data_IF_612256500903
#
_entry.id   IF_612256500903
#
_cell.length_a   1.000
_cell.length_b   1.000
_cell.length_c   1.000
_cell.angle_alpha   90.00
_cell.angle_beta   90.00
_cell.angle_gamma   90.00
#
_symmetry.space_group_name_H-M   'P 1'
#
loop_
_entity.id
_entity.type
_entity.pdbx_description
1 polymer ?
#
# COMPACT_ATOMS: atom_id res chain seq x y z
N UNK A 1 -30.35 0.38 2.28
CA UNK A 1 -29.24 1.67 1.70
C UNK A 1 -28.11 0.46 0.80
N UNK A 2 -27.35 0.40 1.74
CA UNK A 2 -26.35 -0.51 1.00
C UNK A 2 -26.47 -1.10 -0.05
N UNK A 3 -27.24 -2.42 0.15
CA UNK A 3 -27.35 -2.95 -1.06
C UNK A 3 -27.81 -1.97 -2.28
N UNK A 4 -28.66 -0.76 -2.27
CA UNK A 4 -28.97 -0.43 -3.56
C UNK A 4 -27.87 0.77 -3.82
N UNK A 5 -26.75 0.78 -3.10
CA UNK A 5 -25.88 1.63 -3.66
C UNK A 5 -24.48 0.70 -3.94
N UNK A 6 -24.54 -0.39 -3.70
CA UNK A 6 -23.66 -1.38 -3.75
C UNK A 6 -24.24 -2.06 -5.37
N UNK A 7 -25.52 -1.87 -5.64
CA UNK A 7 -26.10 -2.39 -6.98
C UNK A 7 -25.72 -1.03 -7.82
N UNK A 8 -26.04 -0.38 -7.30
CA UNK A 8 -25.99 1.00 -8.61
C UNK A 8 -24.03 1.38 -9.18
N UNK A 9 -23.08 1.74 -7.84
CA UNK A 9 -21.80 1.37 -8.29
C UNK A 9 -21.74 -0.17 -9.15
N UNK A 10 -22.24 -1.03 -8.93
CA UNK A 10 -21.91 -1.97 -10.11
C UNK A 10 -22.22 -1.54 -11.73
N UNK A 11 -23.91 -1.43 -11.79
CA UNK A 11 -24.35 -0.90 -12.72
C UNK A 11 -23.45 0.09 -13.51
N UNK A 12 -22.85 1.13 -12.99
CA UNK A 12 -22.62 2.23 -13.33
C UNK A 12 -20.70 1.86 -13.67
N UNK A 13 -20.30 1.01 -13.25
CA UNK A 13 -19.24 0.10 -13.43
C UNK A 13 -18.81 -0.26 -14.54
N UNK A 14 -19.99 -1.50 -14.81
CA UNK A 14 -20.48 -2.33 -16.37
C UNK A 14 -20.72 -1.35 -17.09
N UNK A 15 -21.48 -0.09 -17.12
CA UNK A 15 -21.57 0.84 -18.16
C UNK A 15 -20.33 1.59 -18.60
N UNK A 16 -19.16 2.02 -17.39
CA UNK A 16 -18.39 2.57 -17.75
C UNK A 16 -17.21 1.92 -18.50
N UNK A 17 -17.16 0.77 -18.16
CA UNK A 17 -16.47 -0.71 -18.51
C UNK A 17 -17.11 -0.84 -20.32
N UNK A 18 -18.30 -0.96 -20.59
CA UNK A 18 -18.98 -0.81 -21.98
C UNK A 18 -18.32 0.49 -22.73
N UNK A 19 -18.54 1.54 -22.07
CA UNK A 19 -18.05 2.77 -22.98
C UNK A 19 -16.82 2.91 -23.16
N UNK A 20 -15.55 2.28 -22.26
CA UNK A 20 -14.54 2.41 -22.04
C UNK A 20 -13.49 1.58 -20.73
N UNK A 21 -12.67 0.74 -21.62
CA UNK A 21 -12.10 0.25 -20.61
C UNK A 21 -11.33 1.05 -19.38
N UNK A 22 -10.83 2.04 -19.70
CA UNK A 22 -10.12 3.74 -19.28
C UNK A 22 -10.84 3.94 -18.19
N UNK A 23 -12.28 4.00 -18.45
CA UNK A 23 -13.40 4.80 -17.53
C UNK A 23 -13.77 3.80 -16.76
N UNK A 24 -13.88 2.27 -17.08
CA UNK A 24 -13.90 1.42 -15.89
C UNK A 24 -12.77 1.45 -15.01
N UNK A 25 -11.77 1.60 -15.54
CA UNK A 25 -10.49 1.29 -14.21
C UNK A 25 -10.10 2.54 -13.80
N UNK A 26 -10.40 3.94 -13.93
CA UNK A 26 -10.46 4.84 -13.19
C UNK A 26 -11.89 4.99 -12.28
N UNK A 27 -12.74 4.32 -12.80
CA UNK A 27 -13.82 4.51 -11.29
C UNK A 27 -13.27 3.59 -10.97
N UNK A 28 -13.03 1.97 -11.07
CA UNK A 28 -12.48 1.02 -10.13
C UNK A 28 -11.71 1.48 -9.01
N UNK A 29 -10.26 2.59 -9.47
CA UNK A 29 -9.39 3.15 -8.63
C UNK A 29 -10.03 4.29 -7.69
N UNK A 30 -11.57 4.82 -8.28
CA UNK A 30 -12.37 5.75 -7.31
C UNK A 30 -12.96 4.77 -6.33
N UNK A 31 -13.95 4.08 -6.72
CA UNK A 31 -14.20 2.96 -5.44
C UNK A 31 -13.60 1.80 -4.31
N UNK A 32 -12.32 1.54 -5.18
CA UNK A 32 -11.08 1.02 -4.32
C UNK A 32 -10.58 1.90 -3.07
N UNK A 33 -10.49 3.06 -3.26
CA UNK A 33 -10.28 4.38 -2.27
C UNK A 33 -10.89 4.49 -1.55
N UNK A 34 -12.29 5.09 -1.77
CA UNK A 34 -13.24 5.20 -1.02
C UNK A 34 -14.20 4.08 -0.19
N UNK A 35 -14.72 2.85 -0.66
CA UNK A 35 -15.20 2.52 0.19
C UNK A 35 -14.67 1.27 0.66
N UNK A 36 -15.38 0.96 1.69
CA UNK A 36 -14.56 0.28 2.75
C UNK A 36 -14.46 -0.96 2.39
N UNK A 37 -13.32 -2.36 2.48
CA UNK A 37 -13.14 -3.60 2.22
C UNK A 37 -14.17 -4.58 2.16
N UNK A 38 -15.10 -4.63 3.43
CA UNK A 38 -15.62 -5.50 4.26
C UNK A 38 -16.74 -5.35 2.99
N UNK A 39 -17.30 -4.51 2.20
CA UNK A 39 -18.33 -4.28 1.55
C UNK A 39 -18.44 -5.39 0.55
N UNK A 40 -19.48 -6.54 0.73
CA UNK A 40 -19.40 -7.68 -0.17
C UNK A 40 -20.48 -8.09 -0.96
N UNK A 41 -20.39 -8.60 -2.47
CA UNK A 41 -21.62 -8.85 -3.59
C UNK A 41 -21.40 -10.68 -3.80
N UNK A 42 -22.43 -11.27 -3.53
CA UNK A 42 -22.44 -12.58 -3.73
C UNK A 42 -21.50 -13.16 -2.87
N UNK A 43 -21.16 -12.99 -2.01
CA UNK A 43 -20.09 -13.85 -1.06
C UNK A 43 -18.81 -13.31 -1.81
N UNK A 44 -18.31 -12.60 -2.43
CA UNK A 44 -17.11 -11.84 -3.17
C UNK A 44 -16.75 -10.23 -2.62
N UNK A 45 -15.94 -9.53 -2.21
CA UNK A 45 -15.64 -8.33 -1.83
C UNK A 45 -16.39 -7.77 -3.45
N UNK A 46 -16.41 -6.01 -2.91
CA UNK A 46 -16.77 -5.47 -4.04
C UNK A 46 -15.72 -5.41 -5.05
N UNK A 47 -14.76 -4.82 -4.41
CA UNK A 47 -13.05 -4.74 -5.73
C UNK A 47 -12.74 -6.59 -6.28
N UNK A 48 -12.92 -7.06 -5.96
CA UNK A 48 -13.17 -8.80 -6.67
C UNK A 48 -14.26 -8.95 -7.99
N UNK A 49 -15.30 -7.89 -7.65
CA UNK A 49 -16.59 -8.13 -9.00
C UNK A 49 -16.47 -7.48 -9.38
N UNK A 50 -15.54 -6.53 -9.29
CA UNK A 50 -15.72 -4.97 -10.05
C UNK A 50 -13.94 -5.48 -11.23
N UNK A 51 -13.49 -6.14 -10.37
CA UNK A 51 -12.01 -6.71 -11.42
C UNK A 51 -12.46 -7.80 -12.32
N UNK A 52 -13.13 -8.21 -11.29
CA UNK A 52 -14.16 -9.88 -12.99
C UNK A 52 -14.96 -8.91 -14.08
N UNK A 53 -15.42 -7.94 -13.85
CA UNK A 53 -16.26 -7.45 -14.57
C UNK A 53 -14.67 -6.59 -15.92
N UNK A 54 -14.22 -6.01 -14.98
CA UNK A 54 -12.73 -5.54 -15.80
C UNK A 54 -12.22 -6.31 -16.78
N UNK A 55 -11.65 -7.82 -16.43
CA UNK A 55 -10.80 -8.67 -16.89
C UNK A 55 -12.09 -9.30 -18.51
N UNK A 56 -13.84 -8.89 -17.76
CA UNK A 56 -14.03 -10.15 -18.72
C UNK A 56 -14.72 -9.19 -20.04
N UNK A 57 -14.42 -7.67 -19.80
CA UNK A 57 -14.40 -6.58 -21.07
C UNK A 57 -13.11 -5.95 -21.48
N UNK A 58 -11.73 -6.20 -20.71
CA UNK A 58 -10.83 -6.45 -21.42
C UNK A 58 -10.64 -7.72 -22.37
N UNK A 59 -10.94 -9.48 -21.79
CA UNK A 59 -10.98 -10.24 -22.76
C UNK A 59 -11.23 -9.69 -23.98
N UNK A 60 -12.90 -9.60 -23.76
CA UNK A 60 -13.58 -8.94 -25.04
C UNK A 60 -13.34 -8.36 -26.32
N UNK A 61 -12.65 -7.00 -25.62
CA UNK A 61 -11.61 -6.13 -26.15
C UNK A 61 -10.75 -6.83 -27.13
N UNK A 62 -9.57 -7.22 -26.19
CA UNK A 62 -8.71 -7.92 -26.78
C UNK A 62 -8.69 -9.00 -27.69
N UNK A 63 -9.73 -9.97 -28.08
CA UNK A 63 -10.33 -10.72 -28.66
C UNK A 63 -10.35 -9.74 -30.11
N UNK A 64 -11.08 -8.86 -29.92
CA UNK A 64 -11.41 -8.08 -31.14
C UNK A 64 -10.26 -7.30 -31.85
N UNK A 65 -8.56 -6.74 -30.61
CA UNK A 65 -8.06 -5.95 -31.33
C UNK A 65 -6.45 -6.35 -31.03
N UNK A 66 -6.08 -7.52 -31.54
CA UNK A 66 -4.74 -8.13 -31.62
C UNK A 66 -3.71 -6.98 -31.73
N UNK A 67 -3.28 -6.08 -31.80
CA UNK A 67 -2.45 -5.20 -32.22
C UNK A 67 -0.96 -4.70 -31.28
N UNK A 68 -1.51 -4.86 -30.09
CA UNK A 68 -0.61 -4.60 -28.85
C UNK A 68 0.17 -5.54 -28.17
N UNK A 69 1.08 -6.96 -28.59
CA UNK A 69 1.12 -8.13 -28.03
C UNK A 69 2.41 -7.90 -27.54
N UNK A 70 3.26 -7.06 -27.69
CA UNK A 70 4.52 -6.48 -27.27
C UNK A 70 4.47 -6.21 -25.90
N UNK A 71 4.02 -4.97 -25.88
CA UNK A 71 4.15 -4.47 -24.68
C UNK A 71 4.05 -5.04 -23.43
N UNK A 72 2.44 -5.71 -23.45
CA UNK A 72 1.94 -6.32 -22.19
C UNK A 72 2.58 -7.38 -22.04
N UNK A 73 3.32 -8.12 -22.49
CA UNK A 73 4.07 -9.82 -22.57
C UNK A 73 5.56 -9.07 -21.70
N UNK A 74 6.09 -7.88 -21.77
CA UNK A 74 7.45 -7.39 -21.18
C UNK A 74 6.90 -7.13 -19.69
N UNK A 75 5.77 -6.64 -19.69
CA UNK A 75 5.21 -6.59 -18.31
C UNK A 75 5.11 -7.35 -17.88
N UNK A 76 4.55 -8.88 -18.33
CA UNK A 76 4.14 -9.94 -17.43
C UNK A 76 5.29 -11.00 -17.07
N UNK A 77 6.04 -11.08 -17.10
CA UNK A 77 7.40 -11.33 -17.16
C UNK A 77 7.91 -11.51 -15.37
N UNK A 78 7.85 -10.49 -15.04
CA UNK A 78 8.07 -10.27 -13.50
C UNK A 78 7.27 -11.15 -12.32
N UNK A 79 5.96 -11.24 -12.97
CA UNK A 79 4.93 -11.80 -12.26
C UNK A 79 4.77 -13.01 -12.41
N UNK A 80 5.13 -14.05 -13.38
CA UNK A 80 5.29 -15.15 -13.50
C UNK A 80 6.52 -16.00 -13.05
N UNK A 81 7.31 -15.48 -12.86
CA UNK A 81 8.64 -15.31 -11.67
C UNK A 81 8.72 -15.51 -10.18
N UNK A 82 7.08 -15.11 -9.66
CA UNK A 82 6.67 -14.39 -8.63
C UNK A 82 5.37 -16.26 -8.46
N UNK A 83 4.40 -15.79 -8.96
CA UNK A 83 3.27 -16.65 -8.95
C UNK A 83 3.86 -18.58 -9.01
N UNK A 84 4.13 -18.48 -10.38
CA UNK A 84 4.81 -19.68 -10.87
C UNK A 84 5.62 -20.90 -9.37
N UNK A 85 6.74 -20.41 -9.05
CA UNK A 85 7.69 -20.68 -8.08
C UNK A 85 6.72 -20.93 -6.82
N UNK A 86 6.00 -19.63 -6.33
CA UNK A 86 5.15 -20.13 -5.34
C UNK A 86 3.78 -21.22 -5.29
N UNK A 87 3.57 -21.23 -6.47
CA UNK A 87 2.62 -22.35 -6.65
C UNK A 87 3.30 -23.65 -6.35
N UNK A 88 4.45 -23.97 -7.25
CA UNK A 88 4.91 -24.93 -7.16
C UNK A 88 5.42 -25.08 -6.09
N UNK A 89 5.85 -24.24 -5.26
CA UNK A 89 6.75 -24.69 -4.29
C UNK A 89 5.41 -25.14 -2.52
N UNK A 90 4.12 -24.35 -2.78
CA UNK A 90 2.89 -24.92 -2.28
C UNK A 90 2.33 -26.36 -2.34
N UNK A 91 2.66 -27.13 -3.72
CA UNK A 91 2.70 -29.19 -3.58
C UNK A 91 3.11 -29.33 -2.58
N UNK A 92 4.50 -28.94 -1.51
CA UNK A 92 5.45 -29.58 -0.89
C UNK A 92 5.10 -29.05 0.88
N UNK A 93 3.85 -28.44 0.71
CA UNK A 93 3.61 -27.43 2.23
C UNK A 93 2.22 -28.27 2.74
N UNK A 94 1.78 -28.15 3.83
CA UNK A 94 1.19 -28.88 4.94
C UNK A 94 -0.16 -27.99 4.81
N UNK A 95 -0.56 -27.23 4.83
CA UNK A 95 -1.66 -26.65 4.11
C UNK A 95 -2.27 -27.08 3.06
N UNK A 96 -3.90 -27.25 3.12
CA UNK A 96 -4.88 -28.10 2.15
C UNK A 96 -4.83 -27.01 0.78
N UNK A 97 -4.90 -27.81 -0.26
CA UNK A 97 -4.40 -27.34 -1.26
C UNK A 97 -5.51 -26.59 -1.83
N UNK A 98 -6.89 -26.69 -1.86
CA UNK A 98 -7.43 -25.93 -2.18
C UNK A 98 -7.74 -24.03 -1.80
N UNK A 99 -7.24 -24.26 -0.18
CA UNK A 99 -7.34 -22.87 0.42
C UNK A 99 -6.13 -21.95 -0.23
N UNK A 100 -4.93 -22.89 -0.59
CA UNK A 100 -3.64 -22.36 -0.93
C UNK A 100 -3.86 -21.88 -2.28
N UNK A 101 -3.96 -22.38 -3.49
CA UNK A 101 -4.58 -22.24 -4.95
C UNK A 101 -5.39 -20.75 -4.91
N UNK A 102 -6.55 -21.10 -3.93
CA UNK A 102 -7.21 -20.06 -4.06
C UNK A 102 -7.03 -19.06 -3.22
N UNK A 103 -6.35 -19.14 -2.20
CA UNK A 103 -5.41 -17.42 -1.86
C UNK A 103 -4.75 -16.85 -2.81
N UNK A 104 -3.97 -18.06 -3.72
CA UNK A 104 -3.00 -17.24 -4.73
C UNK A 104 -3.87 -16.69 -6.04
N UNK A 105 -4.76 -17.08 -6.16
CA UNK A 105 -5.09 -16.62 -7.13
C UNK A 105 -6.44 -15.32 -6.86
N UNK A 106 -6.42 -15.44 -5.52
CA UNK A 106 -6.97 -14.19 -5.09
C UNK A 106 -5.95 -12.89 -5.04
N UNK A 107 -4.88 -13.88 -4.46
CA UNK A 107 -3.82 -12.45 -4.41
C UNK A 107 -3.23 -12.08 -6.44
N UNK A 108 -3.18 -12.98 -7.11
CA UNK A 108 -3.28 -12.46 -8.45
C UNK A 108 -4.45 -11.21 -8.59
N UNK A 109 -5.34 -12.00 -8.45
CA UNK A 109 -6.63 -11.44 -8.99
C UNK A 109 -7.00 -9.71 -8.43
N UNK A 110 -6.93 -9.70 -7.01
CA UNK A 110 -7.05 -8.29 -5.99
C UNK A 110 -5.63 -7.55 -6.13
N UNK A 111 -5.02 -8.05 -6.45
CA UNK A 111 -3.25 -7.31 -5.58
C UNK A 111 -2.58 -7.32 -6.99
N UNK A 112 -2.27 -8.26 -8.12
CA UNK A 112 -1.46 -8.20 -9.41
C UNK A 112 -2.62 -7.57 -10.63
N UNK A 113 -3.49 -8.15 -11.06
CA UNK A 113 -4.14 -7.79 -12.00
C UNK A 113 -4.77 -6.64 -12.33
N UNK A 114 -4.78 -5.31 -11.36
CA UNK A 114 -5.16 -4.02 -11.29
C UNK A 114 -3.75 -3.11 -12.36
N UNK A 115 -2.73 -3.40 -12.38
CA UNK A 115 -1.27 -3.56 -13.30
C UNK A 115 -1.72 -3.75 -14.66
N UNK A 116 -2.08 -5.11 -15.00
CA UNK A 116 -2.32 -5.33 -16.92
C UNK A 116 -3.34 -4.83 -16.97
N UNK A 117 -4.92 -4.86 -16.41
CA UNK A 117 -5.72 -3.84 -16.50
C UNK A 117 -5.43 -2.75 -16.87
N UNK A 118 -4.80 -1.94 -15.93
CA UNK A 118 -4.16 -0.40 -16.59
C UNK A 118 -3.54 -0.54 -17.71
N UNK A 119 -2.70 -1.44 -17.82
CA UNK A 119 -1.92 -1.50 -18.85
C UNK A 119 -2.26 -2.08 -20.31
N UNK A 120 -3.12 -2.52 -20.28
CA UNK A 120 -4.81 -2.37 -21.22
C UNK A 120 -5.59 -1.46 -21.84
N UNK A 121 -5.94 -1.08 -20.83
CA UNK A 121 -7.04 0.19 -20.43
C UNK A 121 -6.59 1.26 -21.13
N UNK A 122 -5.22 1.77 -20.70
CA UNK A 122 -4.46 3.21 -21.26
C UNK A 122 -4.32 2.87 -22.67
N UNK A 123 -4.30 3.23 -23.31
CA UNK A 123 -4.47 4.11 -25.06
C UNK A 123 -3.77 5.22 -25.04
N UNK A 124 -3.87 6.27 -24.55
CA UNK A 124 -3.70 7.84 -24.68
C UNK A 124 -3.84 8.70 -23.88
N UNK A 125 -3.34 9.83 -23.91
CA UNK A 125 -2.94 10.79 -22.47
C UNK A 125 -4.11 11.01 -21.80
N UNK A 126 -5.39 11.28 -22.73
CA UNK A 126 -6.18 11.90 -21.78
C UNK A 126 -6.59 10.60 -20.87
N UNK A 127 -7.27 8.88 -21.39
CA UNK A 127 -7.29 8.07 -20.70
C UNK A 127 -5.76 7.60 -19.32
N UNK A 128 -4.93 8.71 -19.58
CA UNK A 128 -3.66 8.36 -18.70
C UNK A 128 -4.14 9.62 -17.76
N UNK A 129 -4.44 10.72 -17.90
CA UNK A 129 -5.05 12.00 -17.40
C UNK A 129 -6.19 11.59 -16.15
N UNK A 130 -7.03 10.81 -16.82
CA UNK A 130 -8.42 10.38 -16.32
C UNK A 130 -7.97 10.07 -14.95
N UNK A 131 -6.78 8.52 -15.62
CA UNK A 131 -6.54 7.66 -13.98
C UNK A 131 -6.13 8.11 -13.14
N UNK A 132 -5.15 9.10 -13.14
CA UNK A 132 -4.04 9.90 -12.22
C UNK A 132 -4.94 11.14 -11.76
N UNK A 133 -5.80 11.77 -12.46
CA UNK A 133 -6.78 12.76 -12.12
C UNK A 133 -8.02 11.87 -10.82
N UNK A 134 -8.21 10.64 -11.06
CA UNK A 134 -8.96 10.10 -10.16
C UNK A 134 -8.55 9.67 -9.02
N UNK A 135 -7.30 9.11 -8.97
CA UNK A 135 -6.45 8.54 -8.24
C UNK A 135 -6.20 9.73 -7.21
N UNK A 136 -5.74 11.30 -7.64
CA UNK A 136 -5.30 12.19 -6.86
C UNK A 136 -6.32 12.70 -5.86
N UNK A 137 -7.67 13.03 -6.91
CA UNK A 137 -8.68 13.53 -5.97
C UNK A 137 -9.28 12.29 -4.50
N UNK A 138 -9.15 11.01 -5.29
CA UNK A 138 -9.97 10.20 -4.15
C UNK A 138 -9.07 10.13 -3.21
N UNK A 139 -7.41 9.84 -3.26
CA UNK A 139 -6.53 9.55 -2.52
C UNK A 139 -7.07 11.59 -1.16
N UNK A 140 -7.20 12.86 -1.71
CA UNK A 140 -6.80 13.64 -1.37
C UNK A 140 -8.06 13.39 -0.53
N UNK A 141 -9.53 12.99 -0.86
CA UNK A 141 -10.82 13.06 -0.56
C UNK A 141 -10.21 11.65 1.05
N UNK A 142 -10.49 11.12 0.93
CA UNK A 142 -9.66 10.39 1.69
C UNK A 142 -8.39 10.05 2.60
N UNK A 143 -7.76 11.22 2.34
CA UNK A 143 -6.18 11.28 3.29
C UNK A 143 -6.74 12.70 4.50
N UNK A 144 -7.43 13.42 3.52
CA UNK A 144 -8.55 14.38 4.41
C UNK A 144 -9.29 13.78 5.52
N UNK A 145 -10.21 12.92 4.78
CA UNK A 145 -11.34 12.07 5.76
C UNK A 145 -10.59 11.52 7.06
N UNK A 146 -9.57 10.85 6.64
CA UNK A 146 -8.76 10.29 7.51
C UNK A 146 -8.08 11.01 8.68
N UNK A 147 -7.59 12.27 8.59
CA UNK A 147 -7.06 12.94 9.34
C UNK A 147 -8.71 13.38 10.08
N UNK A 148 -9.38 13.82 9.90
CA UNK A 148 -11.04 14.28 10.35
C UNK A 148 -11.28 13.08 11.42
N UNK A 149 -11.25 12.00 10.99
CA UNK A 149 -11.88 10.51 12.00
C UNK A 149 -10.37 11.06 12.89
N UNK A 150 -9.03 10.91 12.44
CA UNK A 150 -8.20 11.10 13.16
C UNK A 150 -8.42 11.94 14.50
N UNK A 151 -8.87 13.30 14.30
CA UNK A 151 -9.03 14.45 15.22
C UNK A 151 -10.27 13.88 15.93
N UNK A 152 -11.43 13.55 15.44
CA UNK A 152 -12.61 13.49 16.08
C UNK A 152 -13.26 12.27 16.85
N UNK A 153 -12.36 11.42 16.17
CA UNK A 153 -12.40 9.80 16.77
C UNK A 153 -14.10 9.21 15.90
N UNK A 154 -14.50 9.97 15.35
CA UNK A 154 -15.59 9.67 14.64
C UNK A 154 -15.47 8.74 13.40
N UNK A 155 -15.55 7.84 13.14
CA UNK A 155 -15.63 6.99 11.30
C UNK A 155 -16.98 7.32 10.98
N UNK A 156 -17.73 8.35 10.23
CA UNK A 156 -19.02 8.30 9.67
C UNK A 156 -19.07 6.99 8.77
N UNK A 157 -18.25 6.07 8.11
CA UNK A 157 -18.43 5.12 7.51
C UNK A 157 -19.15 3.93 8.56
N UNK A 158 -18.38 3.86 9.71
CA UNK A 158 -18.94 2.77 10.43
C UNK A 158 -20.27 3.07 11.04
N UNK A 159 -20.60 4.60 11.60
CA UNK A 159 -22.12 5.07 11.83
C UNK A 159 -23.10 4.82 10.49
N UNK A 160 -22.56 5.10 9.24
CA UNK A 160 -23.75 5.01 8.36
C UNK A 160 -23.92 3.24 8.46
N UNK A 161 -22.75 2.98 8.18
CA UNK A 161 -22.87 1.37 7.24
C UNK A 161 -22.53 0.08 8.54
N UNK A 162 -22.57 0.45 9.78
CA UNK A 162 -22.26 -0.74 11.05
C UNK A 162 -23.57 -1.94 11.10
N UNK A 163 -24.44 -1.40 11.04
CA UNK A 163 -25.73 -2.66 10.88
C UNK A 163 -25.51 -3.69 9.62
N UNK A 164 -24.36 -3.20 7.96
CA UNK A 164 -24.47 -3.38 7.10
C UNK A 164 -23.40 -4.29 7.24
N UNK A 165 -22.59 -4.11 7.66
CA UNK A 165 -21.38 -4.89 7.78
C UNK A 165 -20.58 -5.82 8.81
N UNK A 166 -21.99 -6.29 10.00
CA UNK A 166 -21.85 -7.32 10.36
C UNK A 166 -20.43 -6.96 11.45
N UNK A 167 -20.48 -5.64 12.12
CA UNK A 167 -19.55 -4.58 12.48
C UNK A 167 -19.70 -5.81 14.48
N UNK A 168 -19.73 -7.19 14.65
CA UNK A 168 -19.20 -7.69 15.78
C UNK A 168 -19.04 -7.31 16.96
N UNK A 169 -18.67 -6.14 17.55
CA UNK A 169 -18.34 -5.29 18.33
C UNK A 169 -17.23 -3.93 17.90
N UNK A 170 -17.09 -3.31 19.05
CA UNK A 170 -16.39 -2.43 18.81
C UNK A 170 -16.61 -1.40 17.86
N UNK A 171 -17.86 -0.53 17.65
CA UNK A 171 -17.54 0.63 16.90
C UNK A 171 -16.61 1.63 17.17
N UNK A 172 -14.97 1.51 16.33
CA UNK A 172 -14.04 2.32 16.60
C UNK A 172 -14.30 4.32 16.42
N UNK A 173 -15.39 3.83 17.62
CA UNK A 173 -15.25 5.55 18.49
C UNK A 173 -14.36 5.42 19.14
N UNK A 174 -13.19 5.83 19.05
CA UNK A 174 -11.47 6.18 19.75
C UNK A 174 -11.67 5.68 20.78
N UNK A 175 -11.53 4.28 21.03
CA UNK A 175 -11.16 3.96 22.16
C UNK A 175 -9.45 4.45 22.81
N UNK A 176 -9.08 5.48 22.48
CA UNK A 176 -7.73 6.06 22.97
C UNK A 176 -6.78 5.18 22.07
N UNK A 177 -6.79 4.70 20.62
CA UNK A 177 -6.18 4.82 20.16
C UNK A 177 -5.92 6.14 19.57
N UNK A 178 -4.20 6.35 19.61
CA UNK A 178 -3.86 7.31 19.04
C UNK A 178 -3.18 7.43 17.76
N UNK A 179 -3.77 6.27 17.04
CA UNK A 179 -3.35 6.12 15.14
C UNK A 179 -4.39 5.96 14.28
N UNK A 180 -3.73 7.19 13.21
CA UNK A 180 -4.27 7.40 11.64
C UNK A 180 -4.62 5.64 11.31
N UNK A 181 -5.61 5.06 11.38
CA UNK A 181 -5.84 4.05 10.53
C UNK A 181 -6.62 4.53 9.30
N UNK A 182 -6.53 5.53 8.42
CA UNK A 182 -7.71 5.44 7.54
C UNK A 182 -9.63 5.24 7.84
N UNK A 183 -9.42 5.78 6.80
CA UNK A 183 -11.23 5.60 6.67
C UNK A 183 -11.80 4.07 6.61
N UNK A 184 -10.79 3.13 6.54
CA UNK A 184 -10.58 1.97 5.95
C UNK A 184 -10.67 0.90 7.13
N UNK A 185 -10.47 1.37 8.05
CA UNK A 185 -11.01 0.77 9.54
C UNK A 185 -11.67 -0.12 9.80
N UNK A 186 -11.94 -1.59 9.22
CA UNK A 186 -12.86 -1.98 10.53
C UNK A 186 -11.69 -3.06 11.32
N UNK A 187 -11.39 -3.09 12.17
CA UNK A 187 -11.41 -4.56 13.15
C UNK A 187 -11.76 -5.64 13.36
N UNK A 188 -13.27 -5.11 12.69
CA UNK A 188 -14.03 -6.57 12.80
C UNK A 188 -14.28 -7.82 12.52
N UNK A 189 -13.32 -7.23 10.95
CA UNK A 189 -13.50 -8.36 10.59
C UNK A 189 -12.19 -9.33 10.23
N UNK A 190 -11.25 -9.55 11.21
CA UNK A 190 -9.81 -10.06 11.29
C UNK A 190 -8.90 -9.54 9.96
N UNK A 191 -9.46 -8.97 9.39
CA UNK A 191 -9.08 -8.76 8.23
C UNK A 191 -8.25 -7.22 8.23
N UNK A 192 -6.69 -7.56 9.13
CA UNK A 192 -5.34 -6.27 9.56
C UNK A 192 -5.71 -5.86 8.25
N UNK A 193 -6.20 -5.71 6.76
CA UNK A 193 -6.09 -5.25 5.64
C UNK A 193 -6.46 -3.70 5.94
N UNK A 194 -6.92 -3.39 7.45
CA UNK A 194 -7.46 -2.02 7.25
C UNK A 194 -7.24 -0.89 7.84
N UNK A 195 -6.16 -1.86 8.93
CA UNK A 195 -5.59 -0.68 9.83
C UNK A 195 -4.53 0.43 9.81
N UNK A 196 -3.46 1.26 10.36
CA UNK A 196 -2.76 2.11 10.13
C UNK A 196 -1.41 1.38 9.25
N UNK A 197 -1.14 0.41 9.17
CA UNK A 197 0.15 0.02 8.39
C UNK A 197 -0.59 0.19 7.10
N UNK A 198 -1.62 -0.92 6.57
CA UNK A 198 -2.10 -0.55 5.12
C UNK A 198 -1.90 0.76 4.52
N UNK A 199 -2.94 1.44 5.53
CA UNK A 199 -2.88 2.65 5.23
C UNK A 199 -1.79 3.83 5.11
N UNK A 200 -0.45 3.61 6.46
CA UNK A 200 0.19 3.81 5.80
C UNK A 200 1.02 3.81 4.65
N UNK A 201 0.98 2.38 4.08
CA UNK A 201 1.63 1.68 2.77
C UNK A 201 1.00 2.31 1.47
N UNK A 202 0.17 2.25 1.70
CA UNK A 202 -0.74 3.27 0.64
C UNK A 202 -1.16 4.61 0.81
N UNK A 203 -0.20 5.21 1.74
CA UNK A 203 0.25 7.09 2.14
C UNK A 203 1.36 6.89 1.01
N UNK A 204 2.39 6.26 1.91
CA UNK A 204 3.86 5.63 1.18
C UNK A 204 3.93 5.79 -0.47
N UNK A 205 2.82 5.04 -0.77
CA UNK A 205 2.91 5.03 -2.16
C UNK A 205 2.49 6.18 -2.72
N UNK A 206 1.15 7.08 -2.25
CA UNK A 206 0.89 8.51 -2.47
C UNK A 206 1.97 9.29 -2.76
N UNK A 207 2.97 9.34 -1.75
CA UNK A 207 3.86 10.28 -1.42
C UNK A 207 4.82 10.09 -2.34
N UNK A 208 5.20 8.74 -3.09
CA UNK A 208 5.90 8.39 -3.89
C UNK A 208 5.39 9.09 -5.35
N UNK A 209 4.23 8.48 -5.81
CA UNK A 209 3.49 8.87 -6.87
C UNK A 209 3.44 10.48 -7.10
N UNK A 210 3.19 11.56 -5.65
CA UNK A 210 2.65 13.12 -5.57
C UNK A 210 4.24 13.69 -5.79
N UNK A 211 5.38 12.57 -5.77
CA UNK A 211 7.16 13.37 -5.60
C UNK A 211 7.38 13.00 -6.99
N UNK A 212 7.32 11.77 -7.59
CA UNK A 212 8.00 11.53 -8.95
C UNK A 212 7.23 12.00 -10.20
N UNK A 213 5.69 12.02 -9.98
CA UNK A 213 4.72 12.05 -11.12
C UNK A 213 4.70 13.51 -11.61
N UNK A 214 5.38 13.78 -12.61
CA UNK A 214 5.23 15.25 -12.94
C UNK A 214 3.86 16.42 -13.50
N UNK A 215 2.97 15.49 -14.25
CA UNK A 215 1.61 15.70 -14.66
C UNK A 215 0.87 16.01 -14.10
N UNK A 216 0.76 16.20 -12.51
CA UNK A 216 -0.45 16.73 -11.84
C UNK A 216 -0.78 18.67 -12.59
N UNK A 217 -1.00 18.51 -13.07
CA UNK A 217 -1.07 19.84 -13.88
C UNK A 217 -1.59 21.09 -12.90
N UNK A 218 -1.80 21.01 -11.69
CA UNK A 218 -2.29 22.14 -10.81
C UNK A 218 -1.26 21.76 -9.60
N UNK A 219 0.00 22.68 -9.67
CA UNK A 219 0.53 22.87 -8.49
C UNK A 219 0.66 22.96 -6.82
N UNK A 220 -1.09 23.60 -6.99
CA UNK A 220 -1.61 23.39 -5.39
C UNK A 220 -2.00 22.32 -4.82
N UNK A 221 -2.75 21.24 -6.24
CA UNK A 221 -3.23 20.23 -6.14
C UNK A 221 -1.79 19.14 -5.88
N UNK A 222 -0.92 19.18 -6.43
CA UNK A 222 0.26 18.81 -6.30
C UNK A 222 0.88 18.63 -4.67
N UNK A 223 0.68 19.99 -4.28
CA UNK A 223 1.24 20.21 -2.75
C UNK A 223 0.96 19.80 -1.97
N UNK A 224 -0.56 19.88 -2.33
CA UNK A 224 -1.46 19.78 -0.98
C UNK A 224 -1.42 18.13 -0.60
N UNK A 225 -1.25 17.34 -2.25
CA UNK A 225 -1.21 15.90 -2.19
C UNK A 225 -0.11 15.16 -1.28
N UNK A 226 1.37 15.94 -1.63
CA UNK A 226 2.28 15.55 -0.87
C UNK A 226 2.21 16.08 0.59
N UNK A 227 1.84 17.05 0.74
CA UNK A 227 1.56 17.42 2.42
C UNK A 227 0.91 16.17 2.98
N UNK A 228 -0.50 15.83 2.63
CA UNK A 228 -1.14 14.89 2.77
C UNK A 228 -0.78 13.53 3.06
N UNK A 229 0.03 13.12 1.97
CA UNK A 229 0.86 11.98 1.77
C UNK A 229 1.21 11.98 3.22
N UNK A 230 2.46 12.94 3.41
CA UNK A 230 3.55 12.98 4.56
C UNK A 230 2.43 13.20 5.51
N UNK A 231 1.63 13.57 5.85
CA UNK A 231 0.51 14.17 6.78
C UNK A 231 0.12 12.56 7.87
N UNK A 232 -0.46 11.66 6.50
CA UNK A 232 -1.06 10.69 6.86
C UNK A 232 -0.09 9.45 6.88
N UNK A 233 1.19 9.27 6.20
CA UNK A 233 1.99 8.56 7.20
C UNK A 233 2.62 8.55 8.48
N UNK A 234 2.75 9.76 8.85
CA UNK A 234 3.24 10.46 10.30
C UNK A 234 2.19 10.38 10.84
N UNK A 235 1.01 10.70 10.31
CA UNK A 235 -0.07 10.18 11.76
C UNK A 235 -0.47 8.72 11.76
N UNK A 236 -0.17 7.72 10.72
CA UNK A 236 -0.02 6.30 11.13
C UNK A 236 0.50 5.78 12.67
N UNK A 237 1.78 6.62 13.17
CA UNK A 237 2.49 6.30 14.09
C UNK A 237 3.39 5.10 14.06
N UNK A 238 3.26 4.24 12.52
CA UNK A 238 3.79 3.27 12.29
C UNK A 238 5.27 3.38 11.83
N UNK A 239 6.67 2.71 12.31
CA UNK A 239 7.94 2.52 12.06
C UNK A 239 8.64 2.12 10.61
N UNK A 240 7.33 1.14 10.45
CA UNK A 240 7.57 0.75 8.94
C UNK A 240 7.11 1.77 8.40
N UNK A 241 6.29 2.71 8.30
CA UNK A 241 6.02 3.45 7.24
C UNK A 241 7.19 5.05 7.49
N UNK A 242 7.29 5.22 8.40
CA UNK A 242 8.13 6.51 9.06
C UNK A 242 9.19 6.45 8.25
N UNK A 243 10.08 5.26 9.07
CA UNK A 243 11.05 5.12 8.24
C UNK A 243 11.52 4.90 6.68
N UNK A 244 10.81 4.38 6.09
CA UNK A 244 10.96 4.76 4.45
C UNK A 244 10.36 5.77 3.98
N UNK A 245 9.32 6.81 4.63
CA UNK A 245 8.77 8.16 4.46
C UNK A 245 10.45 9.00 4.58
N UNK A 246 10.92 9.09 5.53
CA UNK A 246 12.19 9.71 5.55
C UNK A 246 13.00 10.17 4.80
N UNK A 247 13.75 8.42 5.19
CA UNK A 247 14.54 8.37 3.78
C UNK A 247 14.33 8.44 2.04
N UNK A 248 13.12 8.46 2.07
CA UNK A 248 12.60 9.11 0.98
C UNK A 248 12.52 10.54 0.55
N UNK A 249 12.56 11.17 1.39
CA UNK A 249 12.42 12.83 1.72
C UNK A 249 14.03 12.99 1.87
N UNK A 250 14.61 12.28 2.96
CA UNK A 250 15.86 12.38 2.62
C UNK A 250 16.94 12.48 1.72
N UNK A 251 16.48 11.25 0.59
CA UNK A 251 16.90 11.06 -0.57
C UNK A 251 16.73 12.45 -1.63
N UNK A 252 15.15 13.00 -1.13
CA UNK A 252 15.24 14.01 -2.54
C UNK A 252 15.90 15.21 -1.98
N UNK A 253 15.37 15.45 -0.52
CA UNK A 253 16.18 16.56 -0.49
C UNK A 253 17.86 16.74 -0.34
N UNK A 254 18.66 16.12 -0.96
CA UNK A 254 20.14 15.38 -0.91
C UNK A 254 19.85 15.84 -2.73
N UNK A 255 19.57 15.17 -3.42
CA UNK A 255 19.50 14.75 -4.56
C UNK A 255 19.02 16.36 -5.27
N UNK A 256 18.08 16.99 -4.78
CA UNK A 256 17.53 18.53 -5.33
C UNK A 256 18.31 19.33 -5.42
N UNK A 257 19.60 19.65 -4.34
CA UNK A 257 20.51 20.86 -3.93
C UNK A 257 19.36 21.44 -3.19
N UNK A 258 18.22 20.84 -2.59
CA UNK A 258 17.52 21.71 -1.56
C UNK A 258 18.47 22.55 -0.09
N UNK A 259 19.87 22.17 -0.22
CA UNK A 259 20.89 22.32 0.66
C UNK A 259 21.02 23.83 -0.05
N UNK A 260 20.15 24.42 -0.50
CA UNK A 260 20.73 26.48 -0.46
C UNK A 260 20.38 26.94 1.25
N UNK A 261 21.47 27.82 1.31
CA UNK A 261 21.52 28.64 2.49
C UNK A 261 20.39 29.00 3.12
N UNK A 262 18.99 29.51 1.77
CA UNK A 262 17.74 29.77 1.93
C UNK A 262 17.01 28.84 2.80
N UNK A 263 17.42 27.81 2.18
CA UNK A 263 16.53 26.51 2.62
C UNK A 263 16.85 25.71 3.64
N UNK A 264 17.98 26.04 3.97
CA UNK A 264 18.63 25.17 5.04
C UNK A 264 18.80 26.24 6.44
N UNK A 265 18.45 27.49 6.66
CA UNK A 265 17.41 28.85 7.35
C UNK A 265 15.96 28.44 7.79
N UNK A 266 15.54 27.65 6.43
CA UNK A 266 13.86 26.98 6.38
C UNK A 266 13.78 26.24 6.99
N UNK A 267 14.51 25.40 7.04
CA UNK A 267 14.45 24.05 7.69
C UNK A 267 14.87 23.96 9.36
N UNK A 268 16.07 25.13 9.18
CA UNK A 268 16.09 25.85 10.76
C UNK A 268 15.50 25.79 11.34
N UNK A 269 14.54 27.27 10.87
CA UNK A 269 13.02 28.00 11.46
C UNK A 269 11.96 26.24 11.76
N UNK A 270 11.90 25.78 10.84
CA UNK A 270 10.89 24.84 11.22
C UNK A 270 11.40 23.78 12.35
N UNK A 271 12.41 23.52 12.54
CA UNK A 271 12.91 22.82 13.33
C UNK A 271 12.78 23.56 14.71
N UNK A 272 13.39 24.68 15.13
CA UNK A 272 13.18 25.68 15.99
C UNK A 272 11.50 25.51 16.50
N UNK A 273 10.32 26.32 15.23
CA UNK A 273 8.95 25.99 15.30
C UNK A 273 8.68 25.13 16.11
N UNK A 274 9.09 23.50 15.51
CA UNK A 274 8.51 22.18 16.29
C UNK A 274 8.74 22.29 17.27
N UNK A 275 10.11 22.98 18.43
CA UNK A 275 11.01 23.03 19.42
C UNK A 275 10.12 23.88 20.48
N UNK A 276 9.73 24.68 19.96
CA UNK A 276 8.81 26.20 20.31
C UNK A 276 7.53 25.39 20.60
N UNK A 277 7.09 24.48 19.66
CA UNK A 277 5.43 23.76 19.86
C UNK A 277 5.74 22.95 21.07
N UNK A 278 6.71 22.07 20.71
CA UNK A 278 6.97 21.04 22.04
C UNK A 278 6.81 21.40 23.06
N UNK A 279 7.47 22.49 23.82
CA UNK A 279 7.74 23.22 25.09
C UNK A 279 6.89 23.64 25.37
N UNK A 280 5.93 24.32 24.25
CA UNK A 280 4.38 25.43 24.65
C UNK A 280 3.29 24.26 25.14
N UNK A 281 3.11 23.13 23.77
CA UNK A 281 1.62 22.78 23.79
C UNK A 281 1.71 21.67 23.68
N UNK A 282 1.16 21.04 25.30
CA UNK A 282 1.05 19.69 25.46
C UNK A 282 0.46 18.83 24.70
N UNK A 283 -0.30 18.72 23.86
CA UNK A 283 -0.96 17.94 22.90
C UNK A 283 0.50 17.84 21.94
N UNK A 284 1.45 18.41 21.65
CA UNK A 284 1.95 18.34 20.52
C UNK A 284 3.68 17.41 21.57
N UNK A 285 3.94 17.47 22.26
CA UNK A 285 4.21 17.12 23.49
C UNK A 285 4.40 15.24 23.46
N UNK A 286 3.12 15.23 23.59
CA UNK A 286 2.05 13.76 24.22
C UNK A 286 2.63 12.86 23.03
N UNK A 287 2.23 13.73 21.63
CA UNK A 287 2.57 13.24 20.11
C UNK A 287 3.83 13.27 20.00
N UNK A 288 4.57 13.65 20.57
CA UNK A 288 5.93 13.57 20.37
C UNK A 288 5.98 12.09 21.15
N UNK A 289 6.31 11.74 21.93
CA UNK A 289 6.22 11.00 23.12
C UNK A 289 5.57 9.76 22.66
N UNK A 290 4.30 9.96 22.31
CA UNK A 290 3.42 8.26 21.92
C UNK A 290 4.07 8.33 20.51
N UNK A 291 4.23 8.83 19.74
CA UNK A 291 4.75 8.56 17.84
C UNK A 291 6.01 8.60 17.76
N UNK A 292 7.08 9.73 18.48
CA UNK A 292 8.43 9.66 18.09
C UNK A 292 9.27 9.35 18.73
N UNK A 293 9.34 9.49 19.86
CA UNK A 293 9.48 8.60 21.11
C UNK A 293 9.93 7.58 20.96
N UNK A 294 8.58 6.52 20.81
CA UNK A 294 8.14 4.95 20.50
C UNK A 294 8.85 4.69 19.43
N UNK A 295 8.73 5.62 18.24
CA UNK A 295 9.46 5.02 17.04
C UNK A 295 10.96 5.35 17.03
N UNK A 296 11.70 6.26 17.49
CA UNK A 296 12.96 5.75 17.69
C UNK A 296 13.86 4.87 18.42
N UNK A 297 13.42 4.72 19.81
CA UNK A 297 13.81 3.55 20.49
C UNK A 297 13.09 2.11 20.64
N UNK A 298 13.11 1.98 19.27
CA UNK A 298 12.74 0.38 19.43
C UNK A 298 13.79 -0.61 19.33
N UNK A 299 14.85 -0.47 19.28
CA UNK A 299 15.96 -1.02 20.17
C UNK A 299 16.47 -2.03 21.19
N UNK A 300 15.94 -0.48 22.05
CA UNK A 300 16.03 -0.30 24.00
C UNK A 300 14.87 -0.99 24.11
N UNK A 301 14.46 -2.21 24.95
CA UNK A 301 13.63 -3.12 25.01
C UNK A 301 13.76 -2.35 26.90
N UNK A 302 14.35 -1.37 27.11
CA UNK A 302 14.06 -1.25 28.69
C UNK A 302 13.14 -0.08 28.40
N UNK A 303 13.54 1.12 27.80
CA UNK A 303 13.01 2.26 26.96
C UNK A 303 11.22 1.82 26.46
N UNK A 304 11.64 0.78 25.70
CA UNK A 304 10.03 0.22 25.18
C UNK A 304 9.10 -0.41 26.72
N UNK A 305 9.87 -0.72 27.46
CA UNK A 305 9.06 -1.17 28.78
C UNK A 305 8.59 0.05 29.63
N UNK A 306 9.25 1.07 29.44
CA UNK A 306 9.36 2.43 30.12
C UNK A 306 8.01 3.06 29.78
N UNK A 307 7.78 3.14 28.90
CA UNK A 307 7.04 4.16 27.87
C UNK A 307 5.42 3.45 27.32
N UNK A 308 5.32 2.07 28.01
CA UNK A 308 4.55 1.20 27.28
C UNK A 308 3.95 1.31 25.80
N UNK A 309 5.48 0.76 25.26
CA UNK A 309 5.57 0.81 23.63
C UNK A 309 5.08 -0.18 23.34
N UNK A 310 3.65 0.27 22.60
CA UNK A 310 2.50 -0.32 21.45
C UNK A 310 3.37 -1.08 20.08
N UNK A 311 4.17 -1.69 19.78
CA UNK A 311 4.68 -2.51 19.08
C UNK A 311 5.42 -3.39 19.04
N UNK A 312 5.47 -4.31 18.30
CA UNK A 312 6.98 -4.98 18.30
C UNK A 312 8.60 -4.48 18.11
N UNK A 313 9.19 -4.64 19.37
CA UNK A 313 10.30 -4.50 19.85
C UNK A 313 11.83 -5.38 19.39
N UNK A 314 13.09 -5.06 19.78
CA UNK A 314 13.70 -5.93 19.05
C UNK A 314 13.78 -7.46 19.46
N UNK A 315 13.07 -7.41 20.33
CA UNK A 315 13.26 -8.77 21.21
C UNK A 315 11.95 -9.39 20.69
N UNK A 316 10.68 -9.38 20.75
CA UNK A 316 10.26 -9.57 20.29
C UNK A 316 9.74 -10.01 18.49
N UNK A 317 11.01 -9.11 17.73
CA UNK A 317 11.08 -9.63 16.45
C UNK A 317 11.87 -10.67 16.51
N UNK A 318 12.75 -11.01 17.05
CA UNK A 318 13.67 -11.63 16.80
C UNK A 318 13.54 -13.20 17.52
N UNK A 319 12.06 -13.13 18.22
CA UNK A 319 11.45 -14.13 18.93
C UNK A 319 10.52 -15.06 17.92
N UNK A 320 9.75 -13.87 17.43
CA UNK A 320 9.37 -14.25 16.15
C UNK A 320 10.19 -15.21 14.72
N UNK A 321 11.22 -14.50 14.86
CA UNK A 321 12.29 -15.54 13.40
C UNK A 321 12.93 -16.72 14.13
N UNK A 322 13.11 -16.85 15.80
CA UNK A 322 13.12 -17.81 15.88
C UNK A 322 12.16 -19.10 15.73
N UNK A 323 10.94 -18.92 16.08
CA UNK A 323 9.92 -19.47 16.12
C UNK A 323 8.98 -19.71 14.91
N UNK A 324 9.66 -19.15 13.88
CA UNK A 324 9.17 -19.42 12.56
C UNK A 324 10.25 -20.27 12.19
N UNK A 325 11.61 -20.44 12.02
CA UNK A 325 12.42 -21.12 11.84
C UNK A 325 12.80 -22.45 12.32
N UNK A 326 12.13 -22.63 13.87
CA UNK A 326 11.83 -24.15 14.15
C UNK A 326 10.65 -24.83 13.56
N UNK A 327 9.49 -23.64 13.51
CA UNK A 327 8.35 -24.49 12.81
C UNK A 327 8.63 -24.86 11.54
N UNK A 328 9.27 -24.29 10.46
CA UNK A 328 9.77 -24.90 8.85
C UNK A 328 10.88 -25.60 9.31
N UNK A 329 11.34 -26.08 10.17
CA UNK A 329 12.70 -26.89 10.40
C UNK A 329 12.42 -28.37 9.17
N UNK A 330 11.61 -28.96 9.11
CA UNK A 330 11.09 -29.74 8.74
C UNK A 330 10.83 -29.20 6.81
N UNK A 331 10.29 -28.24 6.94
CA UNK A 331 9.87 -27.76 5.46
C UNK A 331 11.08 -26.21 4.92
N UNK A 332 12.36 -26.53 5.37
CA UNK A 332 13.36 -25.21 5.79
C UNK A 332 13.07 -24.15 4.06
N UNK A 333 13.68 -25.26 3.24
CA UNK A 333 13.39 -24.31 1.36
C UNK A 333 11.66 -24.67 1.07
N UNK A 334 10.63 -24.92 1.68
CA UNK A 334 9.95 -25.15 0.67
C UNK A 334 8.19 -24.58 1.30
N UNK A 335 8.75 -24.70 2.88
CA UNK A 335 8.01 -23.49 3.87
C UNK A 335 6.84 -24.51 3.88
N UNK A 336 5.42 -23.52 4.52
CA UNK A 336 4.18 -24.74 4.66
C UNK A 336 2.96 -25.09 4.41
N UNK A 337 3.05 -23.74 3.09
CA UNK A 337 2.19 -23.69 2.25
C UNK A 337 1.38 -22.18 2.09
N UNK A 338 1.58 -21.90 0.54
CA UNK A 338 1.03 -20.53 0.79
C UNK A 338 -0.63 -20.60 1.64
N UNK A 339 -0.24 -18.99 2.24
CA UNK A 339 -1.42 -18.94 3.43
C UNK A 339 -1.53 -19.47 4.33
N UNK A 340 -0.29 -20.11 4.80
CA UNK A 340 -0.04 -20.86 5.92
C UNK A 340 -0.43 -20.24 7.31
N UNK A 341 -0.12 -18.55 7.23
CA UNK A 341 0.07 -17.41 8.45
C UNK A 341 -1.45 -17.07 8.74
N UNK A 342 -1.99 -17.39 7.49
CA UNK A 342 -3.76 -17.07 7.96
C UNK A 342 -4.22 -18.30 9.16
N UNK A 343 -4.01 -19.42 7.88
CA UNK A 343 -4.45 -21.11 8.87
C UNK A 343 -3.61 -20.61 10.45
N UNK A 344 -2.47 -20.45 10.54
CA UNK A 344 -1.98 -20.73 11.79
C UNK A 344 -2.79 -19.59 13.03
N UNK A 345 -2.90 -18.25 12.65
CA UNK A 345 -3.60 -17.28 13.17
C UNK A 345 -4.79 -17.46 13.76
N UNK A 346 -5.44 -18.42 12.52
CA UNK A 346 -7.22 -18.91 12.99
C UNK A 346 -7.23 -19.54 14.07
N UNK A 347 -6.24 -20.46 13.87
CA UNK A 347 -6.03 -21.87 14.84
C UNK A 347 -5.77 -21.47 16.30
N UNK A 348 -4.77 -20.39 16.08
CA UNK A 348 -4.02 -20.05 17.18
C UNK A 348 -4.25 -18.31 18.24
N UNK A 349 -5.46 -18.08 17.62
CA UNK A 349 -5.87 -17.00 18.07
C UNK A 349 -6.00 -16.32 19.46
N UNK A 350 -5.05 -15.65 19.37
CA UNK A 350 -4.97 -15.02 21.34
C UNK A 350 -3.51 -15.85 21.94
N UNK A 351 -3.32 -16.67 21.59
CA UNK A 351 -2.45 -17.23 22.41
C UNK A 351 -1.39 -16.74 22.71
N UNK A 352 -0.51 -16.06 21.80
CA UNK A 352 0.68 -15.63 22.42
C UNK A 352 1.29 -14.43 21.09
N UNK A 353 2.15 -13.69 21.46
CA UNK A 353 2.77 -12.40 20.91
C UNK A 353 3.85 -12.98 19.71
N UNK A 354 4.34 -14.60 20.08
CA UNK A 354 5.34 -14.62 18.48
C UNK A 354 4.60 -15.77 17.69
N UNK A 355 3.26 -15.57 17.67
CA UNK A 355 2.46 -16.34 16.48
C UNK A 355 2.09 -15.14 15.31
N UNK A 356 2.05 -14.07 15.69
CA UNK A 356 2.20 -13.36 14.83
C UNK A 356 3.31 -13.31 13.36
N UNK A 357 3.03 -13.33 11.95
CA UNK A 357 3.19 -12.88 11.11
C UNK A 357 4.06 -11.61 10.52
N UNK A 358 4.94 -10.86 11.42
CA UNK A 358 4.24 -9.52 11.11
C UNK A 358 4.82 -8.38 9.97
N UNK A 359 6.11 -9.64 8.98
CA UNK A 359 7.11 -9.04 7.77
C UNK A 359 6.66 -9.68 7.05
N UNK A 360 7.01 -9.26 5.60
CA UNK A 360 7.13 -10.25 4.52
C UNK A 360 8.03 -11.20 4.21
N UNK A 361 9.35 -11.26 5.26
CA UNK A 361 10.18 -12.00 5.60
C UNK A 361 9.51 -13.32 6.23
N UNK A 362 8.63 -13.09 7.13
CA UNK A 362 8.29 -13.99 8.22
C UNK A 362 7.12 -14.61 7.53
N UNK A 363 6.31 -14.07 6.83
CA UNK A 363 4.82 -14.54 6.22
C UNK A 363 5.75 -15.46 5.00
N UNK A 364 6.94 -14.81 4.59
CA UNK A 364 7.41 -15.69 2.74
C UNK A 364 7.65 -17.03 3.23
N UNK A 365 8.52 -16.98 4.39
CA UNK A 365 9.61 -18.22 4.81
C UNK A 365 8.42 -19.62 5.49
N UNK A 366 7.61 -18.69 6.14
CA UNK A 366 6.64 -19.87 6.90
C UNK A 366 5.81 -20.61 5.47
N UNK A 367 5.55 -19.22 4.88
CA UNK A 367 4.41 -19.74 3.60
C UNK A 367 4.93 -20.84 2.53
N UNK A 368 6.34 -20.44 2.05
CA UNK A 368 7.12 -21.16 1.21
C UNK A 368 8.90 -21.18 1.24
N UNK A 369 8.88 -21.10 2.43
CA UNK A 369 10.83 -21.03 2.90
C UNK A 369 11.26 -20.20 1.99
N UNK A 370 12.76 -20.17 2.28
CA UNK A 370 13.42 -19.85 1.85
C UNK A 370 13.78 -19.73 0.39
N UNK A 371 13.65 -20.48 -0.41
CA UNK A 371 13.20 -20.52 -1.62
C UNK A 371 12.18 -19.24 -2.24
N UNK A 372 10.77 -19.46 -1.77
CA UNK A 372 9.85 -18.49 -1.47
C UNK A 372 10.30 -17.32 -1.13
N UNK A 373 11.03 -16.93 -0.10
CA UNK A 373 11.84 -15.86 0.23
C UNK A 373 12.47 -14.72 -1.11
N UNK A 374 13.55 -15.75 -1.67
CA UNK A 374 14.25 -15.56 -2.72
C UNK A 374 13.64 -15.29 -4.10
N UNK A 375 12.57 -15.89 -4.78
CA UNK A 375 11.61 -15.74 -5.36
C UNK A 375 11.28 -14.50 -4.98
N UNK A 376 10.69 -13.69 -4.39
CA UNK A 376 10.38 -12.03 -3.63
C UNK A 376 11.56 -11.23 -3.81
N UNK A 377 12.40 -11.34 -3.54
CA UNK A 377 13.68 -10.62 -3.85
C UNK A 377 13.85 -10.30 -5.04
N UNK A 378 14.00 -11.82 -5.73
CA UNK A 378 14.08 -11.74 -7.13
C UNK A 378 12.94 -11.13 -8.04
N UNK A 379 11.42 -10.93 -7.57
CA UNK A 379 10.51 -10.69 -8.02
C UNK A 379 10.58 -8.84 -8.43
N UNK A 380 11.01 -8.40 -7.31
CA UNK A 380 11.64 -7.04 -6.59
C UNK A 380 12.70 -6.87 -7.51
N UNK A 381 13.41 -7.43 -7.66
CA UNK A 381 14.61 -7.02 -8.77
C UNK A 381 14.33 -6.82 -10.24
N UNK A 382 13.38 -7.91 -10.31
CA UNK A 382 13.09 -7.88 -11.62
C UNK A 382 11.94 -6.76 -12.32
N UNK A 383 10.98 -6.37 -11.38
CA UNK A 383 10.46 -5.76 -11.27
C UNK A 383 10.78 -4.05 -11.50
N UNK A 384 12.04 -3.85 -10.74
CA UNK A 384 13.17 -2.54 -10.79
C UNK A 384 13.77 -2.54 -11.70
N UNK A 385 14.43 -3.44 -12.28
CA UNK A 385 14.89 -3.46 -13.48
C UNK A 385 14.16 -3.44 -14.85
N UNK A 386 12.36 -3.94 -15.19
CA UNK A 386 11.91 -3.91 -16.27
C UNK A 386 11.26 -2.63 -15.75
N UNK A 387 11.09 -1.77 -14.86
CA UNK A 387 10.34 -0.30 -14.59
C UNK A 387 11.47 0.81 -14.94
N UNK A 388 12.70 0.28 -14.87
CA UNK A 388 13.96 1.20 -14.92
C UNK A 388 14.09 2.26 -15.57
N UNK A 389 13.24 1.69 -17.03
CA UNK A 389 13.11 2.83 -17.61
C UNK A 389 11.69 4.41 -17.16
N UNK A 390 11.17 4.17 -16.16
CA UNK A 390 10.25 5.10 -15.61
C UNK A 390 11.12 6.29 -15.35
N UNK A 391 12.26 6.16 -15.14
CA UNK A 391 12.79 7.23 -14.07
C UNK A 391 14.21 7.60 -15.47
N UNK A 392 14.40 8.78 -15.51
CA UNK A 392 15.76 8.95 -16.01
C UNK A 392 17.05 8.62 -15.25
N UNK A 393 17.13 8.82 -14.09
CA UNK A 393 18.21 8.71 -13.04
C UNK A 393 17.88 7.37 -12.39
N UNK A 394 18.86 6.27 -12.16
CA UNK A 394 18.71 5.30 -11.78
C UNK A 394 18.15 5.11 -10.16
N UNK A 395 19.01 6.19 -9.40
CA UNK A 395 18.36 6.40 -7.84
C UNK A 395 17.18 6.70 -8.06
N UNK A 396 16.41 7.89 -8.57
CA UNK A 396 14.81 8.00 -8.72
C UNK A 396 14.21 6.92 -8.92
N UNK A 397 14.84 6.07 -10.15
CA UNK A 397 13.96 4.78 -10.04
C UNK A 397 14.12 3.85 -8.55
N UNK A 398 15.21 3.52 -7.88
CA UNK A 398 15.28 3.06 -6.93
C UNK A 398 14.45 3.45 -5.82
N UNK A 399 14.38 4.97 -5.52
CA UNK A 399 13.26 5.54 -4.42
C UNK A 399 12.56 5.62 -4.77
N UNK A 400 11.83 5.60 -5.87
CA UNK A 400 10.59 5.25 -6.54
C UNK A 400 9.92 3.48 -6.17
N UNK A 401 10.63 2.71 -5.79
CA UNK A 401 10.36 1.52 -5.41
C UNK A 401 10.50 0.99 -4.09
N UNK A 402 11.94 1.47 -3.45
CA UNK A 402 12.26 1.37 -2.48
C UNK A 402 11.99 1.39 -0.99
N UNK A 403 10.99 2.79 -0.85
CA UNK A 403 9.96 3.60 -0.27
C UNK A 403 9.14 2.35 0.17
N UNK A 404 8.44 1.67 -0.71
CA UNK A 404 7.10 0.52 -0.31
C UNK A 404 7.81 -1.08 -0.21
N UNK A 405 8.66 -0.83 -0.80
CA UNK A 405 9.53 -2.30 -0.57
C UNK A 405 9.98 -2.72 0.72
N UNK A 406 10.87 -0.91 1.11
CA UNK A 406 11.38 -1.27 2.56
C UNK A 406 10.41 -1.19 3.59
N UNK A 407 9.07 -0.76 3.45
CA UNK A 407 8.21 -0.91 4.04
C UNK A 407 7.59 -2.38 4.13
N UNK A 408 7.38 -2.99 3.27
CA UNK A 408 6.65 -4.18 3.52
C UNK A 408 7.88 -5.43 3.82
N UNK A 409 8.98 -5.13 3.59
CA UNK A 409 10.24 -6.22 4.56
C UNK A 409 10.03 -5.66 5.65
N UNK A 410 9.74 -4.70 6.34
CA UNK A 410 9.56 -4.30 7.47
C UNK A 410 8.26 -4.71 8.32
N UNK A 411 7.20 -5.38 7.63
CA UNK A 411 5.84 -5.52 7.86
C UNK A 411 5.28 -6.71 6.77
N UNK A 412 4.26 -6.21 6.72
CA UNK A 412 3.89 -7.46 5.11
C UNK A 412 3.22 -6.64 4.17
N UNK A 413 2.71 -7.18 3.17
CA UNK A 413 1.66 -6.93 1.87
C UNK A 413 0.09 -7.15 2.56
N UNK A 414 0.04 -5.97 3.23
CA UNK A 414 -2.03 -6.16 3.29
C UNK A 414 -2.31 -5.35 2.20
N UNK A 415 -3.37 -5.13 1.82
CA UNK A 415 -3.87 -4.80 0.46
C UNK A 415 -3.31 -3.67 -0.33
N UNK A 416 -2.30 -3.17 0.10
CA UNK A 416 -1.47 -2.22 -0.40
C UNK A 416 -0.99 -2.05 -1.57
N UNK A 417 -0.71 -3.68 -2.36
CA UNK A 417 0.62 -4.00 -3.08
C UNK A 417 -0.23 -3.40 -4.53
N UNK A 418 -1.55 -3.72 -4.55
CA UNK A 418 -2.69 -3.28 -5.33
C UNK A 418 -2.42 -1.59 -5.79
N UNK A 419 -2.33 -0.95 -4.71
CA UNK A 419 -2.03 0.39 -5.39
C UNK A 419 -0.82 1.10 -5.39
N UNK A 420 0.43 0.25 -5.15
CA UNK A 420 1.62 0.25 -5.71
C UNK A 420 1.53 -0.07 -6.97
N UNK A 421 1.09 -1.43 -7.77
CA UNK A 421 0.75 -1.78 -8.90
C UNK A 421 0.06 -1.10 -9.82
N UNK A 422 -1.05 -0.25 -9.17
CA UNK A 422 -1.65 0.96 -9.88
C UNK A 422 -0.69 1.86 -10.00
N UNK A 423 0.30 2.37 -9.08
CA UNK A 423 1.16 3.87 -9.46
C UNK A 423 2.71 3.45 -10.23
N UNK A 424 2.59 2.01 -10.15
CA UNK A 424 3.67 1.41 -11.07
C UNK A 424 3.33 1.49 -12.44
N UNK A 425 2.29 1.31 -13.25
CA UNK A 425 1.43 0.96 -14.22
C UNK A 425 1.15 2.69 -14.64
N UNK A 426 0.95 3.49 -14.20
CA UNK A 426 1.01 4.77 -14.03
C UNK A 426 2.01 5.36 -14.54
N UNK A 427 2.93 5.10 -13.71
CA UNK A 427 4.44 5.80 -14.43
C UNK A 427 5.06 5.21 -15.81
N UNK A 428 4.90 3.65 -15.81
CA UNK A 428 5.06 2.76 -17.34
C UNK A 428 4.55 3.34 -18.38
N UNK A 429 3.14 3.80 -18.13
CA UNK A 429 2.11 4.69 -19.23
C UNK A 429 2.70 6.08 -19.38
N UNK A 430 3.01 6.91 -18.52
CA UNK A 430 3.14 8.40 -18.12
C UNK A 430 4.72 7.93 -19.65
N UNK A 431 5.80 7.39 -18.98
CA UNK A 431 7.09 7.17 -19.96
C UNK A 431 6.70 6.92 -21.40
N UNK A 432 5.95 5.39 -22.09
CA UNK A 432 5.51 5.69 -22.95
C UNK A 432 4.67 6.82 -23.63
N UNK A 433 3.77 7.54 -23.47
CA UNK A 433 3.61 9.15 -24.08
C UNK A 433 4.44 10.13 -24.04
N UNK A 434 4.98 10.41 -22.82
CA UNK A 434 5.55 11.47 -22.76
C UNK A 434 7.65 11.08 -22.37
N UNK A 435 7.92 10.13 -22.90
CA UNK A 435 9.02 10.06 -22.46
C UNK A 435 9.68 9.23 -21.10
N UNK A 436 10.76 9.99 -20.84
CA UNK A 436 11.30 9.54 -19.21
C UNK A 436 10.18 10.38 -18.45
N UNK A 437 9.57 9.73 -17.47
CA UNK A 437 8.66 10.50 -16.49
C UNK A 437 9.29 10.81 -15.18
N UNK A 438 10.67 10.57 -15.11
CA UNK A 438 11.18 10.80 -13.46
C UNK A 438 11.79 12.89 -13.99
N UNK A 439 11.35 13.49 -13.21
CA UNK A 439 11.81 14.76 -12.96
C UNK A 439 12.80 15.56 -13.93
N UNK A 440 12.31 16.54 -14.56
CA UNK A 440 13.66 17.78 -14.83
C UNK A 440 13.59 18.30 -13.17
N UNK A 441 14.59 18.36 -13.10
CA UNK A 441 15.10 19.38 -11.36
C UNK A 441 13.86 20.39 -11.68
N UNK A 442 13.40 21.10 -10.82
CA UNK A 442 12.87 22.20 -10.59
C UNK A 442 14.09 22.86 -10.26
N UNK A 443 14.77 23.62 -11.55
CA UNK A 443 15.78 24.85 -11.92
C UNK A 443 14.61 25.95 -11.73
N UNK A 444 14.58 26.27 -10.25
CA UNK A 444 14.26 27.82 -10.14
C UNK A 444 15.11 28.86 -11.42
N UNK A 445 14.25 28.91 -11.83
CA UNK A 445 14.40 29.95 -12.99
C UNK A 445 15.99 30.94 -12.36
N UNK A 446 17.02 30.98 -12.52
CA UNK A 446 17.81 32.38 -11.85
C UNK A 446 16.92 33.39 -12.74
N UNK A 447 16.22 34.27 -11.88
CA UNK A 447 15.90 35.73 -12.61
C UNK A 447 16.67 36.51 -11.79
#
# INVERSE_FOLDING_TARGET
>A
MLHILVILIILIHFYLCFKSLAYGCAFYIAVKMIIPTPTRVAGLSLYTFMLVILIFFAMVRHMVWRKDKKNVKAATFPFVYLIFPIAILGLFGVVDYSFQYRSLIQFALTEVSPFFLLMIAIKNEDELRLCVKTLSISYLIIGVWGIVTYITHINLYVLLFANAFDYSGELYVGNGEEMLRGVLSSSASGNQSEGAIPWGQISLVMLTFGLFYQKIDNKILKNSFIILAVLNCFLTTKRSVIVPMLLLLGYIFVNKGIFTRKNLIRGIGLVIIGIVLYINVPVVRDVYHSNIETALFFWDDDLAAEHDFKGSNKSMRMSQAIYVNNLISDHFFTGLGYGYPIVHNMKYHGATDALYFESLYLDTISSSGYIGFLVWIFFFFLLIKKTNFACRNKLDNYSLHGGYILSVFLTNIYCSFAYYMIVIALFVKYKQFYGYSCYRPLYFVKN
#
